data_IF_281981496409
#
_entry.id   IF_281981496409
#
_cell.length_a   1.000
_cell.length_b   1.000
_cell.length_c   1.000
_cell.angle_alpha   90.00
_cell.angle_beta   90.00
_cell.angle_gamma   90.00
#
_symmetry.space_group_name_H-M   'P 1'
#
loop_
_entity.id
_entity.type
_entity.pdbx_description
1 polymer ?
#
# COMPACT_ATOMS: atom_id res chain seq x y z
N UNK A 1 10.79 16.85 -21.13
CA UNK A 1 9.61 17.62 -21.12
C UNK A 1 8.37 17.04 -21.62
N UNK A 2 8.47 15.41 -22.58
CA UNK A 2 7.37 14.84 -22.42
C UNK A 2 6.93 14.23 -21.41
N UNK A 3 7.35 13.56 -20.40
CA UNK A 3 6.62 13.03 -19.27
C UNK A 3 5.50 14.34 -18.49
N UNK A 4 6.43 15.54 -18.71
CA UNK A 4 5.55 16.35 -17.61
C UNK A 4 4.42 17.19 -18.41
N UNK A 5 4.23 16.69 -19.98
CA UNK A 5 3.27 17.11 -20.35
C UNK A 5 2.01 16.18 -19.94
N UNK A 6 3.03 14.99 -20.00
CA UNK A 6 1.58 13.66 -19.69
C UNK A 6 1.47 13.97 -18.07
N UNK A 7 2.14 14.13 -17.00
CA UNK A 7 1.56 14.04 -15.79
C UNK A 7 0.33 15.48 -15.61
N UNK A 8 0.87 16.46 -16.36
CA UNK A 8 -0.26 17.59 -16.07
C UNK A 8 -1.51 17.25 -16.91
N UNK A 9 -1.73 16.55 -17.81
CA UNK A 9 -2.88 15.96 -18.63
C UNK A 9 -3.57 15.25 -17.67
N UNK A 10 -2.72 13.78 -16.67
CA UNK A 10 -3.43 12.95 -16.01
C UNK A 10 -3.55 13.47 -14.25
N UNK A 11 -3.09 14.63 -14.21
CA UNK A 11 -3.60 15.66 -13.21
C UNK A 11 -4.69 16.19 -13.30
N UNK A 12 -4.92 16.71 -14.45
CA UNK A 12 -6.27 17.21 -14.81
C UNK A 12 -7.42 16.44 -14.73
N UNK A 13 -7.05 15.24 -15.77
CA UNK A 13 -8.03 14.54 -16.36
C UNK A 13 -8.88 13.49 -14.75
N UNK A 14 -7.83 13.52 -13.41
CA UNK A 14 -8.40 12.46 -12.55
C UNK A 14 -8.17 13.38 -11.11
N UNK A 15 -8.15 14.85 -11.40
CA UNK A 15 -8.30 15.45 -10.27
C UNK A 15 -6.94 15.17 -9.01
N UNK A 16 -5.98 14.87 -9.74
CA UNK A 16 -4.77 14.82 -8.77
C UNK A 16 -3.84 15.67 -8.20
N UNK A 17 -3.08 15.74 -7.18
CA UNK A 17 -2.65 16.93 -6.78
C UNK A 17 -0.96 16.87 -7.52
N UNK A 18 -0.59 15.69 -7.80
CA UNK A 18 0.56 15.16 -8.28
C UNK A 18 0.41 14.00 -9.10
N UNK A 19 0.89 13.71 -10.28
CA UNK A 19 1.32 12.87 -10.84
C UNK A 19 3.06 12.84 -11.24
N UNK A 20 3.49 11.23 -11.09
CA UNK A 20 4.85 10.79 -11.13
C UNK A 20 4.90 10.04 -12.53
N UNK A 21 5.37 10.28 -13.63
CA UNK A 21 5.56 9.67 -14.99
C UNK A 21 6.99 9.18 -14.91
N UNK A 22 7.53 8.05 -15.52
CA UNK A 22 8.48 7.28 -15.50
C UNK A 22 8.81 7.09 -17.03
N UNK A 23 10.13 7.43 -17.51
CA UNK A 23 10.30 7.08 -19.09
C UNK A 23 10.73 5.93 -18.74
N UNK A 24 10.42 5.03 -20.09
CA UNK A 24 10.02 3.58 -20.25
C UNK A 24 10.84 3.25 -21.48
N UNK A 25 11.20 3.93 -22.05
CA UNK A 25 11.93 3.54 -23.65
C UNK A 25 13.04 2.85 -23.13
N UNK A 26 13.37 1.62 -23.96
CA UNK A 26 14.91 0.99 -23.68
C UNK A 26 14.84 0.34 -22.35
N UNK A 27 13.82 0.16 -21.38
CA UNK A 27 14.36 -0.69 -20.43
C UNK A 27 13.22 -1.21 -19.71
N UNK A 28 13.90 -2.43 -19.08
CA UNK A 28 13.05 -3.94 -19.19
C UNK A 28 11.96 -3.65 -18.23
N UNK A 29 11.06 -4.30 -17.75
CA UNK A 29 9.68 -4.60 -16.99
C UNK A 29 10.46 -4.46 -15.24
N UNK A 30 11.51 -4.78 -15.18
CA UNK A 30 11.78 -5.35 -13.52
C UNK A 30 12.17 -3.93 -13.76
N UNK A 31 13.57 -3.22 -13.99
CA UNK A 31 14.23 -1.82 -13.93
C UNK A 31 12.74 -0.59 -13.82
N UNK A 32 11.39 -0.79 -14.75
CA UNK A 32 10.88 0.07 -14.81
C UNK A 32 10.37 -0.16 -13.08
N UNK A 33 9.65 -1.25 -12.87
CA UNK A 33 9.40 -1.32 -11.58
C UNK A 33 10.15 -0.93 -10.47
N UNK A 34 11.83 -1.42 -10.71
CA UNK A 34 12.46 -0.82 -9.65
C UNK A 34 12.64 1.05 -9.64
N UNK A 35 12.96 1.68 -10.79
CA UNK A 35 12.25 2.93 -11.20
C UNK A 35 11.70 3.57 -10.39
N UNK A 36 10.28 3.12 -10.62
CA UNK A 36 9.08 3.42 -10.24
C UNK A 36 8.96 3.63 -8.46
N UNK A 37 9.46 2.40 -8.16
CA UNK A 37 9.33 2.18 -6.24
C UNK A 37 10.05 3.54 -5.86
N UNK A 38 11.80 3.46 -6.51
CA UNK A 38 12.33 4.67 -6.17
C UNK A 38 12.03 5.80 -5.64
N UNK A 39 11.15 6.46 -7.00
CA UNK A 39 10.42 7.86 -6.96
C UNK A 39 9.28 7.94 -6.28
N UNK A 40 8.90 6.77 -6.06
CA UNK A 40 7.53 6.66 -5.56
C UNK A 40 8.13 6.77 -3.56
N UNK A 41 9.52 6.05 -3.53
CA UNK A 41 10.08 6.19 -1.54
C UNK A 41 10.37 7.38 -1.98
N UNK A 42 11.19 8.23 -3.08
CA UNK A 42 11.28 9.25 -3.05
C UNK A 42 10.17 10.86 -2.57
N UNK A 43 9.28 10.36 -3.38
CA UNK A 43 7.65 11.45 -2.89
C UNK A 43 7.60 11.08 -2.05
N UNK A 44 7.28 9.79 -1.46
CA UNK A 44 6.83 9.52 0.24
C UNK A 44 7.52 9.93 0.71
N UNK A 45 9.27 10.61 1.27
CA UNK A 45 10.32 10.84 1.83
C UNK A 45 10.01 12.47 2.23
N UNK A 46 9.77 12.79 0.59
CA UNK A 46 8.97 14.38 0.98
C UNK A 46 8.11 14.78 1.28
N UNK A 47 7.15 14.39 0.82
CA UNK A 47 5.37 14.60 1.77
C UNK A 47 5.18 14.07 3.58
N UNK A 48 5.90 12.99 3.54
CA UNK A 48 5.96 11.90 5.30
C UNK A 48 6.12 13.39 6.13
N UNK A 49 6.64 14.37 6.30
CA UNK A 49 6.57 15.57 7.62
C UNK A 49 5.41 16.24 7.80
N UNK A 50 4.14 16.01 6.75
CA UNK A 50 3.01 16.65 7.10
C UNK A 50 1.59 15.69 7.53
N UNK A 51 2.27 14.46 7.77
CA UNK A 51 1.29 13.09 8.33
C UNK A 51 1.70 12.39 9.76
N UNK A 52 1.49 12.31 9.86
CA UNK A 52 1.14 11.43 11.53
C UNK A 52 1.04 9.81 11.12
N UNK A 53 -0.20 9.61 10.69
CA UNK A 53 -1.24 8.42 10.81
C UNK A 53 -1.13 7.83 9.11
N UNK A 54 0.00 6.93 8.77
CA UNK A 54 0.00 6.44 7.56
C UNK A 54 -0.50 4.73 7.49
N UNK A 55 -1.55 5.35 6.64
CA UNK A 55 -2.08 3.24 6.81
C UNK A 55 -1.59 2.87 5.03
N UNK A 56 -0.96 1.21 5.49
CA UNK A 56 -0.51 1.11 3.73
C UNK A 56 -1.36 -0.02 3.66
N UNK A 57 -1.83 -0.51 2.38
CA UNK A 57 -1.95 -1.57 1.82
C UNK A 57 -1.21 -2.42 1.78
N UNK A 58 -1.31 -3.48 0.92
CA UNK A 58 -0.32 -4.81 0.11
C UNK A 58 -0.05 -4.81 -0.94
N UNK A 59 0.69 -5.58 -1.18
CA UNK A 59 1.00 -5.59 -2.80
C UNK A 59 2.73 -5.35 -3.55
N UNK A 60 3.01 -5.78 -4.35
CA UNK A 60 4.45 -5.99 -4.51
C UNK A 60 5.29 -4.39 -4.89
N UNK A 61 4.23 -2.91 -5.17
CA UNK A 61 4.47 -2.06 -5.30
C UNK A 61 4.66 -1.46 -4.05
N UNK A 62 4.10 -1.75 -3.32
CA UNK A 62 4.02 -0.92 -1.50
C UNK A 62 5.42 -1.83 -1.05
N UNK A 63 5.80 -3.36 -1.39
CA UNK A 63 7.20 -3.42 -0.78
C UNK A 63 7.99 -3.32 -1.95
N UNK A 64 7.64 -2.85 -3.46
CA UNK A 64 9.19 -2.28 -3.84
C UNK A 64 9.50 -0.75 -3.30
N UNK A 65 8.46 0.51 -2.96
CA UNK A 65 8.75 1.64 -2.19
C UNK A 65 9.14 1.16 -0.61
N UNK A 66 8.64 0.61 -0.27
CA UNK A 66 9.29 0.15 1.16
C UNK A 66 10.50 -0.09 1.27
N UNK A 67 10.67 -1.18 0.17
CA UNK A 67 12.36 -1.54 0.08
C UNK A 67 13.20 0.10 -0.58
N UNK A 68 13.01 0.70 -0.88
CA UNK A 68 13.72 1.64 -1.21
C UNK A 68 13.79 3.29 -0.42
N UNK A 69 12.71 2.88 0.39
CA UNK A 69 12.13 4.13 1.65
C UNK A 69 13.50 4.35 2.09
N UNK A 70 14.29 5.37 2.65
CA UNK A 70 15.29 5.45 3.08
C UNK A 70 15.25 5.69 4.76
N UNK A 71 15.64 5.53 5.93
CA UNK A 71 15.84 5.46 6.93
C UNK A 71 15.82 6.91 7.33
N UNK A 72 14.72 7.59 8.24
CA UNK A 72 14.31 8.73 8.20
C UNK A 72 14.33 8.65 9.85
N UNK A 73 13.97 9.94 10.22
CA UNK A 73 13.64 10.24 11.78
C UNK A 73 12.15 11.09 12.12
N UNK A 74 11.32 10.00 11.83
CA UNK A 74 9.61 10.51 11.90
C UNK A 74 9.19 9.49 13.33
N UNK A 75 9.64 10.00 14.37
CA UNK A 75 9.17 9.24 15.69
C UNK A 75 8.06 9.15 16.04
N UNK A 76 6.88 10.05 15.24
CA UNK A 76 5.92 10.75 16.08
C UNK A 76 4.91 9.83 15.04
N UNK A 77 5.48 9.28 14.00
CA UNK A 77 4.38 8.65 13.08
C UNK A 77 3.97 7.65 13.82
N UNK A 78 2.95 6.87 13.44
CA UNK A 78 2.39 5.39 13.17
C UNK A 78 2.18 5.37 11.97
N UNK A 79 1.81 3.68 11.98
CA UNK A 79 2.03 2.59 10.49
C UNK A 79 1.16 1.76 10.69
N UNK A 80 -0.36 1.57 9.79
CA UNK A 80 -1.34 0.73 10.24
C UNK A 80 -1.58 -0.19 8.80
N UNK A 81 -1.87 -1.23 9.24
CA UNK A 81 -2.39 -1.84 8.24
C UNK A 81 -3.71 -1.93 7.62
N UNK A 82 -4.51 -1.42 6.42
CA UNK A 82 -5.74 -0.83 5.85
C UNK A 82 -6.26 -2.36 5.44
N UNK A 83 -5.61 -3.51 5.35
CA UNK A 83 -6.41 -4.84 5.10
C UNK A 83 -5.73 -6.05 5.69
N UNK A 84 -6.58 -6.60 6.12
CA UNK A 84 -6.14 -8.27 7.07
C UNK A 84 -5.10 -8.44 6.45
N UNK A 85 -4.60 -10.37 7.17
CA UNK A 85 -3.79 -10.59 6.64
C UNK A 85 -4.27 -11.95 5.30
N UNK A 86 -2.90 -11.91 4.44
CA UNK A 86 -3.41 -12.82 2.78
C UNK A 86 -2.64 -14.32 3.58
N UNK A 87 -2.98 -15.30 2.77
CA UNK A 87 -1.54 -16.64 3.44
C UNK A 87 -0.35 -16.39 3.56
N UNK A 88 0.15 -17.56 3.95
CA UNK A 88 1.40 -17.38 4.53
C UNK A 88 2.49 -17.64 3.07
N UNK A 89 2.02 -17.55 1.81
CA UNK A 89 2.85 -17.67 1.07
C UNK A 89 3.39 -16.92 0.45
N UNK A 90 2.55 -15.61 0.78
CA UNK A 90 3.02 -13.99 0.76
C UNK A 90 3.46 -13.03 1.95
N UNK A 91 3.90 -13.91 2.53
CA UNK A 91 4.20 -12.88 4.19
C UNK A 91 5.16 -11.24 3.32
N UNK A 92 6.16 -11.00 2.79
CA UNK A 92 6.45 -10.17 2.39
C UNK A 92 5.79 -8.89 2.12
N UNK A 93 4.02 -9.34 1.02
CA UNK A 93 3.71 -8.31 0.83
C UNK A 93 2.63 -7.97 1.65
N UNK A 94 2.15 -8.40 2.66
CA UNK A 94 1.65 -8.21 3.14
C UNK A 94 1.45 -6.95 4.26
N UNK A 95 0.20 -6.22 4.73
CA UNK A 95 -0.23 -4.97 4.72
C UNK A 95 0.52 -4.93 6.41
N UNK A 96 0.68 -5.60 7.32
CA UNK A 96 1.07 -6.16 8.35
C UNK A 96 2.62 -5.66 8.57
N UNK A 97 3.69 -6.89 7.87
CA UNK A 97 4.76 -6.60 7.39
C UNK A 97 5.26 -5.25 6.41
N UNK A 98 4.78 -4.61 5.98
CA UNK A 98 4.77 -3.59 5.50
C UNK A 98 4.88 -2.19 5.92
N UNK A 99 3.99 -2.74 6.98
CA UNK A 99 3.34 -1.90 8.65
C UNK A 99 4.51 -1.49 8.84
N UNK A 100 5.47 -2.54 9.40
CA UNK A 100 6.48 -2.91 9.95
C UNK A 100 7.37 -1.91 9.97
N UNK A 101 8.30 -2.94 8.29
CA UNK A 101 9.29 -2.37 7.57
C UNK A 101 9.38 -0.94 7.38
N UNK A 102 8.16 -0.42 7.18
CA UNK A 102 7.91 1.30 6.66
C UNK A 102 8.34 2.00 8.04
N UNK A 103 7.67 1.65 9.38
CA UNK A 103 7.36 2.19 11.13
C UNK A 103 8.72 2.22 11.38
N UNK A 104 10.42 0.99 11.07
CA UNK A 104 11.54 0.98 11.16
C UNK A 104 11.90 1.94 10.82
N UNK A 105 12.11 2.08 9.16
CA UNK A 105 12.98 2.90 8.57
C UNK A 105 12.91 4.63 9.01
N UNK A 106 11.48 4.55 9.07
CA UNK A 106 10.91 5.77 9.95
C UNK A 106 11.15 6.52 11.54
N UNK A 107 12.15 5.05 12.56
CA UNK A 107 11.61 5.20 13.36
C UNK A 107 10.70 5.18 14.39
N UNK A 108 9.22 5.10 13.68
CA UNK A 108 8.12 5.64 14.02
C UNK A 108 7.56 4.01 14.76
N UNK A 109 6.04 4.06 14.98
CA UNK A 109 5.32 2.67 15.25
C UNK A 109 4.60 1.73 14.51
N UNK A 110 4.56 1.35 14.53
CA UNK A 110 3.99 -0.02 13.57
C UNK A 110 2.73 -0.64 14.47
N UNK A 111 1.39 -1.02 13.80
CA UNK A 111 0.29 -1.39 14.30
C UNK A 111 0.04 -2.33 14.12
N UNK A 112 -0.43 -3.70 13.64
CA UNK A 112 -1.39 -4.52 13.31
C UNK A 112 -2.47 -4.77 13.18
N UNK A 113 -3.08 -5.47 12.36
CA UNK A 113 -4.44 -5.81 12.30
C UNK A 113 -4.48 -7.46 12.24
N UNK A 114 -4.66 -8.45 13.37
CA UNK A 114 -4.77 -9.63 13.76
C UNK A 114 -5.99 -10.14 12.85
N UNK A 115 -6.21 -10.25 11.94
CA UNK A 115 -7.85 -10.34 11.21
C UNK A 115 -7.19 -10.57 9.45
N UNK A 116 -8.01 -11.94 8.89
CA UNK A 116 -7.96 -12.29 7.60
C UNK A 116 -8.44 -10.79 6.78
N UNK A 117 -7.90 -11.20 5.55
CA UNK A 117 -8.44 -9.78 4.34
C UNK A 117 -9.93 -10.30 4.29
N UNK A 118 -10.26 -11.75 4.08
CA UNK A 118 -11.56 -12.39 3.55
C UNK A 118 -11.98 -13.54 4.42
N UNK A 119 -13.41 -13.43 4.36
CA UNK A 119 -13.83 -14.14 5.98
C UNK A 119 -15.22 -15.09 4.80
N UNK A 120 -14.87 -16.55 5.28
CA UNK A 120 -15.76 -17.29 4.24
C UNK A 120 -17.86 -16.70 4.44
N UNK A 121 -18.29 -15.69 5.32
CA UNK A 121 -19.38 -15.47 5.45
C UNK A 121 -19.77 -14.41 6.38
N UNK A 122 -20.81 -13.80 6.38
CA UNK A 122 -21.37 -12.38 6.91
C UNK A 122 -21.04 -12.56 8.69
N UNK A 123 -21.22 -13.70 9.49
CA UNK A 123 -21.33 -13.44 10.69
C UNK A 123 -19.94 -13.40 11.33
N UNK A 124 -18.98 -14.72 10.70
CA UNK A 124 -17.68 -14.41 11.14
C UNK A 124 -17.18 -12.77 10.89
N UNK A 125 -17.78 -11.99 9.49
CA UNK A 125 -17.35 -10.78 9.06
C UNK A 125 -17.70 -10.07 10.48
N UNK A 126 -19.17 -10.25 10.80
CA UNK A 126 -19.58 -9.36 12.29
C UNK A 126 -18.85 -9.94 13.29
N UNK A 127 -18.81 -11.10 13.79
CA UNK A 127 -17.59 -11.41 15.11
C UNK A 127 -16.23 -10.44 15.27
N UNK A 128 -15.76 -10.90 14.17
CA UNK A 128 -14.38 -9.94 13.88
C UNK A 128 -14.60 -8.69 13.65
N UNK A 129 -15.34 -7.73 13.38
CA UNK A 129 -15.84 -6.42 13.40
C UNK A 129 -16.02 -6.09 14.66
N UNK A 130 -16.72 -6.85 15.63
CA UNK A 130 -17.08 -6.57 16.81
C UNK A 130 -15.56 -6.71 17.62
N UNK A 131 -14.46 -7.20 17.53
CA UNK A 131 -13.45 -7.41 18.29
C UNK A 131 -13.09 -6.19 18.41
N UNK A 132 -12.77 -5.69 19.80
CA UNK A 132 -12.33 -4.30 20.10
C UNK A 132 -11.15 -3.90 19.64
N UNK A 133 -10.04 -5.13 19.62
CA UNK A 133 -8.33 -4.80 19.09
C UNK A 133 -8.60 -4.80 17.25
N UNK A 134 -9.02 -5.76 17.05
CA UNK A 134 -9.59 -5.24 15.45
C UNK A 134 -9.99 -4.32 15.10
N UNK A 135 -11.50 -3.35 15.78
CA UNK A 135 -12.15 -2.31 15.45
C UNK A 135 -11.06 -1.15 15.51
N UNK A 136 -10.40 -0.93 16.68
CA UNK A 136 -9.54 -0.27 16.80
C UNK A 136 -8.86 0.61 15.72
N UNK A 137 -8.12 -0.78 15.67
CA UNK A 137 -7.04 -0.76 13.76
C UNK A 137 -8.42 -0.28 12.70
N UNK A 138 -9.31 -0.66 12.51
CA UNK A 138 -10.01 -0.36 11.16
C UNK A 138 -10.46 0.96 10.93
N UNK A 139 -11.04 1.18 12.61
CA UNK A 139 -11.38 2.78 12.85
C UNK A 139 -9.98 4.13 12.59
N UNK A 140 -9.28 3.55 13.03
CA UNK A 140 -7.73 4.41 13.23
C UNK A 140 -7.58 4.50 11.28
N UNK A 141 -7.61 3.59 10.90
CA UNK A 141 -7.60 3.32 9.68
C UNK A 141 -8.54 4.18 8.73
N UNK A 142 -9.73 4.38 9.11
CA UNK A 142 -10.44 5.12 8.07
C UNK A 142 -9.82 6.73 8.29
N UNK A 143 -9.47 7.01 9.77
CA UNK A 143 -9.07 8.21 9.64
C UNK A 143 -7.37 8.90 9.58
N UNK A 144 -7.00 7.60 8.70
CA UNK A 144 -5.48 8.05 8.37
C UNK A 144 -5.06 9.38 7.83
N UNK A 145 -4.20 10.04 7.74
CA UNK A 145 -3.30 11.01 7.10
C UNK A 145 -3.54 11.23 5.93
N UNK A 146 -2.66 9.70 5.88
CA UNK A 146 -2.46 9.34 4.30
C UNK A 146 -2.42 7.70 4.32
N UNK A 147 -3.00 7.70 2.92
CA UNK A 147 -2.97 5.48 2.36
C UNK A 147 -2.26 5.73 1.60
N UNK A 148 -1.50 4.90 1.71
CA UNK A 148 -0.63 4.17 0.46
C UNK A 148 -1.26 2.81 0.04
N UNK A 149 -1.87 3.07 -1.11
CA UNK A 149 -2.26 1.74 -1.95
C UNK A 149 -1.70 1.66 -3.41
N UNK A 150 -1.79 -0.12 -3.45
CA UNK A 150 -1.44 -0.45 -4.77
C UNK A 150 -2.47 -0.21 -5.72
N UNK A 151 -2.51 -0.50 -7.23
CA UNK A 151 -3.46 -0.57 -8.48
C UNK A 151 -2.83 -1.56 -8.66
N UNK A 152 -4.21 -2.38 -9.33
CA UNK A 152 -4.00 -3.82 -9.74
C UNK A 152 -5.18 -3.79 -10.62
N UNK A 153 -4.98 -4.78 -11.94
CA UNK A 153 -5.85 -5.55 -12.68
C UNK A 153 -7.15 -6.51 -11.95
N UNK A 154 -8.28 -6.72 -12.73
CA UNK A 154 -8.92 -7.54 -11.98
C UNK A 154 -8.88 -8.96 -13.22
N UNK A 155 -7.74 -8.78 -14.07
CA UNK A 155 -7.63 -10.11 -15.28
C UNK A 155 -6.70 -11.39 -14.28
N UNK A 156 -6.68 -12.31 -15.40
CA UNK A 156 -6.29 -13.57 -14.88
C UNK A 156 -5.15 -13.58 -14.71
N UNK A 157 -4.06 -12.86 -14.86
CA UNK A 157 -2.97 -12.54 -14.60
C UNK A 157 -2.73 -12.02 -13.17
N UNK A 158 -3.93 -11.29 -12.87
CA UNK A 158 -3.61 -10.23 -11.58
C UNK A 158 -3.03 -10.94 -10.42
N UNK A 159 -2.56 -10.40 -8.99
CA UNK A 159 -2.01 -10.49 -8.26
C UNK A 159 -2.66 -11.45 -7.11
N UNK A 160 -4.10 -10.72 -7.36
CA UNK A 160 -5.59 -11.03 -6.75
C UNK A 160 -5.91 -12.15 -7.18
N UNK A 161 -6.30 -12.39 -8.08
CA UNK A 161 -6.45 -13.95 -8.83
C UNK A 161 -5.48 -15.01 -7.94
N UNK A 162 -4.41 -14.66 -8.16
CA UNK A 162 -2.98 -15.67 -7.86
C UNK A 162 -2.65 -16.00 -6.39
N UNK A 163 -3.65 -15.52 -5.67
CA UNK A 163 -3.35 -15.45 -4.28
C UNK A 163 -4.85 -15.94 -3.51
N UNK A 164 -5.95 -16.03 -4.85
CA UNK A 164 -7.28 -16.88 -4.58
C UNK A 164 -8.33 -15.92 -3.76
N UNK A 165 -8.24 -14.20 -3.75
CA UNK A 165 -8.58 -13.19 -3.30
C UNK A 165 -10.16 -13.22 -4.31
N UNK A 166 -9.69 -13.61 -5.81
CA UNK A 166 -10.92 -13.29 -6.40
C UNK A 166 -10.94 -14.67 -7.18
N UNK A 167 -12.38 -15.22 -7.52
CA UNK A 167 -12.45 -16.74 -8.10
C UNK A 167 -12.90 -16.28 -9.33
N UNK A 168 -12.98 -17.16 -10.38
CA UNK A 168 -13.41 -17.10 -11.71
C UNK A 168 -14.92 -16.67 -12.18
N UNK A 169 -15.88 -16.68 -10.42
CA UNK A 169 -17.25 -16.20 -10.37
C UNK A 169 -17.73 -15.02 -10.08
N UNK A 170 -16.17 -14.34 -10.10
CA UNK A 170 -16.15 -12.42 -9.14
C UNK A 170 -16.08 -11.61 -10.13
N UNK A 171 -15.51 -12.38 -11.21
CA UNK A 171 -15.84 -11.38 -12.85
C UNK A 171 -16.82 -11.78 -14.03
#
# INVERSE_FOLDING_TARGET
VYTAKLERQIEKKFNLKNAIIIDTLDINKAEVKKMASQQAALYLKKILPSYQTIGISWGNSLRGLVDHFPYTNHQGATVLPLIGGLSDDYFEIQSNQLSYDLARKMRGKAKYLYSPALVSNQLIREELSNNNAIQSILEEGKTADLALIGISSLDQESNMRKIGFLSEEDT
#
